data_IF_377752322556
#
_entry.id   IF_377752322556
#
_cell.length_a   1.000
_cell.length_b   1.000
_cell.length_c   1.000
_cell.angle_alpha   90.00
_cell.angle_beta   90.00
_cell.angle_gamma   90.00
#
_symmetry.space_group_name_H-M   'P 1'
#
loop_
_entity.id
_entity.type
_entity.pdbx_description
1 polymer ?
#
# COMPACT_ATOMS: atom_id res chain seq x y z
N UNK A 1 8.35 23.39 13.52
CA UNK A 1 7.20 23.06 12.72
C UNK A 1 6.63 21.49 13.56
N UNK A 2 5.87 21.60 13.51
CA UNK A 2 4.90 20.97 13.85
C UNK A 2 5.34 19.03 14.29
N UNK A 3 5.50 18.94 15.48
CA UNK A 3 5.33 17.33 15.49
C UNK A 3 4.31 16.72 14.57
N UNK A 4 5.01 15.79 13.57
CA UNK A 4 4.33 15.16 12.68
C UNK A 4 3.14 14.40 12.87
N UNK A 5 1.86 15.13 12.51
CA UNK A 5 0.28 14.37 12.79
C UNK A 5 0.04 13.16 11.70
N UNK A 6 0.21 12.17 12.28
CA UNK A 6 -1.04 11.08 11.60
C UNK A 6 -2.18 11.10 10.96
N UNK A 7 -3.29 11.94 10.25
CA UNK A 7 -4.41 11.56 9.72
C UNK A 7 -5.46 10.83 10.47
N UNK A 8 -6.24 11.21 11.27
CA UNK A 8 -7.15 10.58 12.59
C UNK A 8 -8.37 10.91 11.53
N UNK A 9 -8.98 9.42 11.23
CA UNK A 9 -10.32 9.69 10.47
C UNK A 9 -11.19 8.95 11.28
N UNK A 10 -12.23 9.70 11.45
CA UNK A 10 -13.43 9.21 12.40
C UNK A 10 -14.62 9.46 11.86
N UNK A 11 -16.13 8.31 11.74
CA UNK A 11 -17.26 8.47 11.18
C UNK A 11 -18.17 7.51 12.07
N UNK A 12 -19.22 8.28 12.75
CA UNK A 12 -19.50 7.84 13.85
C UNK A 12 -20.40 6.24 13.52
N UNK A 13 -20.43 6.15 12.32
CA UNK A 13 -21.52 4.80 12.19
C UNK A 13 -20.27 3.78 11.26
N UNK A 14 -19.62 4.44 11.21
CA UNK A 14 -18.28 3.32 11.02
C UNK A 14 -17.22 3.03 11.57
N UNK A 15 -16.94 3.09 12.33
CA UNK A 15 -16.13 3.26 14.04
C UNK A 15 -14.76 1.68 13.39
N UNK A 16 -15.28 1.07 13.37
CA UNK A 16 -14.61 -0.59 13.08
C UNK A 16 -13.48 0.24 11.50
N UNK A 17 -14.14 0.56 10.85
CA UNK A 17 -13.59 1.22 9.52
C UNK A 17 -12.50 2.69 9.90
N UNK A 18 -13.46 3.09 10.66
CA UNK A 18 -12.34 4.23 10.41
C UNK A 18 -10.78 3.89 12.13
N UNK A 19 -11.37 2.58 12.52
CA UNK A 19 -10.19 1.97 13.14
C UNK A 19 -8.94 1.46 12.45
N UNK A 20 -9.40 0.53 11.10
CA UNK A 20 -8.26 -0.25 10.36
C UNK A 20 -7.80 1.04 9.80
N UNK A 21 -8.46 2.03 9.11
CA UNK A 21 -7.65 3.16 8.42
C UNK A 21 -6.95 4.18 8.93
N UNK A 22 -6.93 4.53 10.43
CA UNK A 22 -6.38 4.98 11.12
C UNK A 22 -4.48 4.08 11.74
N UNK A 23 -5.19 2.46 12.36
CA UNK A 23 -4.49 2.17 12.64
C UNK A 23 -3.37 1.68 11.12
N UNK A 24 -4.11 1.18 9.74
CA UNK A 24 -2.90 1.61 8.79
C UNK A 24 -1.94 2.51 8.13
N UNK A 25 -2.99 3.67 8.61
CA UNK A 25 -2.18 5.10 8.58
C UNK A 25 -1.29 5.06 8.98
N UNK A 26 -1.25 5.22 10.49
CA UNK A 26 -0.02 5.49 11.79
C UNK A 26 1.33 4.12 11.35
N UNK A 27 0.81 2.80 11.11
CA UNK A 27 1.87 2.21 10.91
C UNK A 27 2.36 2.11 9.44
N UNK A 28 1.99 2.83 8.67
CA UNK A 28 2.19 3.28 7.05
C UNK A 28 3.31 4.47 7.18
N UNK A 29 2.96 5.12 8.06
CA UNK A 29 3.65 6.60 8.14
C UNK A 29 4.62 6.66 9.03
N UNK A 30 5.07 6.25 10.05
CA UNK A 30 5.99 5.94 10.92
C UNK A 30 7.08 5.81 10.31
N UNK A 31 8.08 6.40 10.69
CA UNK A 31 8.94 6.76 9.66
C UNK A 31 10.80 6.12 10.01
N UNK A 32 10.85 6.04 11.24
CA UNK A 32 11.61 4.88 12.31
C UNK A 32 10.66 3.73 12.98
N UNK A 33 10.62 2.77 12.32
CA UNK A 33 10.46 2.06 13.39
C UNK A 33 11.97 1.73 14.36
N UNK A 34 11.52 1.52 15.74
CA UNK A 34 12.49 2.50 17.11
C UNK A 34 13.84 1.87 16.49
N UNK A 35 14.72 2.56 17.44
CA UNK A 35 15.97 2.67 17.11
C UNK A 35 15.73 2.68 18.71
N UNK A 36 16.32 1.35 19.32
CA UNK A 36 16.26 0.56 20.42
C UNK A 36 16.35 1.47 21.84
N UNK A 37 16.21 3.14 21.04
CA UNK A 37 16.69 4.14 22.36
C UNK A 37 15.96 5.13 21.78
N UNK A 38 14.76 5.31 21.27
CA UNK A 38 13.58 6.32 21.19
C UNK A 38 12.35 6.05 21.41
N UNK A 39 11.54 6.38 22.62
CA UNK A 39 10.31 6.18 23.12
C UNK A 39 8.97 6.55 22.27
N UNK A 40 9.46 6.92 21.30
CA UNK A 40 8.33 7.76 20.44
C UNK A 40 8.10 7.32 19.17
N UNK A 41 7.30 7.09 18.79
CA UNK A 41 6.85 7.03 17.21
C UNK A 41 6.59 8.47 16.98
N UNK A 42 7.46 9.17 15.72
CA UNK A 42 7.45 10.07 15.42
C UNK A 42 7.25 9.83 13.62
N UNK A 43 5.92 10.66 13.59
CA UNK A 43 5.67 10.47 12.17
C UNK A 43 6.11 11.09 10.99
N UNK A 44 6.78 10.56 10.12
CA UNK A 44 7.89 11.00 9.13
C UNK A 44 7.12 11.38 7.23
N UNK A 45 5.76 11.53 7.60
CA UNK A 45 4.93 11.65 6.61
C UNK A 45 4.39 13.02 6.66
N UNK A 46 4.18 13.98 6.08
CA UNK A 46 3.10 15.01 5.80
C UNK A 46 1.87 14.32 5.03
N UNK A 47 0.10 14.81 5.03
CA UNK A 47 -0.60 14.15 4.47
C UNK A 47 -1.18 15.44 3.77
N UNK A 48 -1.90 14.81 2.20
CA UNK A 48 -3.25 15.13 1.53
C UNK A 48 -4.39 14.54 1.36
N UNK A 49 -5.26 14.65 1.35
CA UNK A 49 -6.46 14.18 1.18
C UNK A 49 -6.85 14.36 -0.03
N UNK A 50 -6.98 13.51 -1.36
CA UNK A 50 -7.45 13.90 -2.36
C UNK A 50 -8.91 13.63 -2.39
N UNK A 51 -9.27 12.90 -1.83
CA UNK A 51 -11.09 12.41 -1.71
C UNK A 51 -11.18 11.70 -0.74
N UNK A 52 -12.75 12.39 -0.06
CA UNK A 52 -12.77 11.63 1.09
C UNK A 52 -14.49 11.63 0.41
N UNK A 53 -15.36 10.80 0.36
CA UNK A 53 -16.70 10.32 0.53
C UNK A 53 -17.07 8.95 0.91
N UNK A 54 -18.37 8.78 0.71
CA UNK A 54 -19.08 7.89 1.12
C UNK A 54 -18.54 6.00 0.94
N UNK A 55 -17.55 6.26 -0.29
CA UNK A 55 -17.19 5.01 -1.43
C UNK A 55 -15.99 4.93 -0.81
N UNK A 56 -14.80 6.13 -0.97
CA UNK A 56 -13.77 6.18 -0.66
C UNK A 56 -12.97 7.26 0.05
N UNK A 57 -11.52 6.73 0.26
CA UNK A 57 -11.22 7.92 0.99
C UNK A 57 -9.13 7.51 0.34
N UNK A 58 -8.59 8.77 0.14
CA UNK A 58 -7.38 8.77 -1.02
C UNK A 58 -7.01 9.82 -0.33
N UNK A 59 -5.33 9.18 -0.04
CA UNK A 59 -4.42 9.99 0.44
C UNK A 59 -3.47 9.99 0.11
N UNK A 60 -2.60 11.24 0.24
CA UNK A 60 -1.04 11.15 -0.25
C UNK A 60 -0.44 11.51 0.85
N UNK A 61 0.86 10.36 1.30
CA UNK A 61 1.23 10.71 2.05
C UNK A 61 3.41 11.20 1.78
N UNK A 62 3.48 12.49 1.87
CA UNK A 62 4.96 13.31 1.40
C UNK A 62 5.76 12.93 2.60
N UNK A 63 7.31 12.68 2.53
CA UNK A 63 8.05 12.78 3.55
C UNK A 63 7.87 14.29 3.61
N UNK A 64 8.31 14.40 5.48
CA UNK A 64 8.46 15.54 5.91
C UNK A 64 9.65 16.08 5.60
N UNK A 65 10.81 15.12 5.76
CA UNK A 65 11.87 15.34 5.89
C UNK A 65 12.54 14.43 4.49
N UNK A 66 13.26 16.19 3.54
CA UNK A 66 13.55 14.88 2.13
C UNK A 66 14.82 14.87 2.02
N UNK A 67 15.69 14.81 2.90
CA UNK A 67 16.89 14.24 3.64
C UNK A 67 16.57 12.89 3.65
N UNK A 68 15.89 11.93 4.25
CA UNK A 68 15.35 10.60 4.43
C UNK A 68 15.26 10.33 3.31
N UNK A 69 15.46 9.17 2.68
CA UNK A 69 15.24 8.47 1.53
C UNK A 69 14.07 7.52 1.84
N UNK A 70 12.71 7.91 2.10
CA UNK A 70 11.61 7.74 1.74
C UNK A 70 10.84 8.03 0.91
N UNK A 71 10.22 7.00 0.07
CA UNK A 71 9.65 7.11 -0.81
C UNK A 71 7.99 7.69 -0.66
N UNK A 72 7.71 8.32 -1.67
CA UNK A 72 5.71 9.07 -1.53
C UNK A 72 4.97 7.55 -1.64
N UNK A 73 3.57 7.52 -0.60
CA UNK A 73 2.96 6.87 -0.26
C UNK A 73 1.76 7.53 -1.30
N UNK A 74 0.58 6.38 -1.96
CA UNK A 74 -0.39 6.81 -1.88
C UNK A 74 -1.60 5.93 -1.55
N UNK A 75 -2.20 6.04 -1.04
CA UNK A 75 -3.21 5.22 -0.25
C UNK A 75 -4.60 5.47 -0.12
N UNK A 76 -5.20 4.38 -1.00
CA UNK A 76 -7.14 4.77 -1.05
C UNK A 76 -7.71 3.22 -0.07
N UNK A 77 -8.63 4.16 0.41
CA UNK A 77 -9.11 2.74 1.42
C UNK A 77 -10.97 2.97 1.07
N UNK A 78 -10.98 1.60 1.37
CA UNK A 78 -13.06 1.82 1.16
C UNK A 78 -13.24 2.59 2.40
N UNK A 79 -14.52 3.37 2.90
CA UNK A 79 -14.63 4.48 3.73
C UNK A 79 -15.44 3.25 4.38
N UNK A 80 -15.91 2.54 3.83
CA UNK A 80 -17.35 1.43 4.86
C UNK A 80 -16.45 0.54 5.42
N UNK A 81 -15.62 -0.25 4.94
CA UNK A 81 -14.77 -1.72 5.84
C UNK A 81 -13.50 -1.04 6.15
N UNK A 82 -12.93 -0.22 5.72
CA UNK A 82 -11.55 0.13 5.78
C UNK A 82 -10.35 -0.39 5.74
N UNK A 83 -10.42 -1.12 4.60
CA UNK A 83 -9.75 -1.87 3.59
C UNK A 83 -8.79 -1.44 2.82
N UNK A 84 -7.60 -1.23 2.37
CA UNK A 84 -6.94 -0.89 1.28
C UNK A 84 -7.53 -1.50 -0.30
N UNK A 85 -7.59 -0.35 -1.03
CA UNK A 85 -7.66 -0.63 -2.01
C UNK A 85 -6.85 -0.40 -2.63
N UNK A 86 -6.44 -1.41 -4.09
CA UNK A 86 -5.62 -2.00 -4.80
C UNK A 86 -6.04 -1.53 -6.28
N UNK A 87 -4.82 -0.95 -7.09
CA UNK A 87 -5.62 -1.00 -8.42
C UNK A 87 -6.23 -2.21 -9.37
N UNK A 88 -5.56 -3.40 -8.84
CA UNK A 88 -6.22 -4.84 -9.08
C UNK A 88 -7.71 -4.90 -8.96
N UNK A 89 -8.05 -4.19 -8.01
CA UNK A 89 -9.27 -4.11 -7.33
C UNK A 89 -10.18 -3.56 -8.13
N UNK A 90 -9.84 -2.45 -8.48
CA UNK A 90 -10.58 -1.05 -9.77
C UNK A 90 -10.92 -1.67 -11.00
N UNK A 91 -10.28 -2.76 -11.70
CA UNK A 91 -10.09 -3.06 -12.60
C UNK A 91 -10.50 -4.55 -13.29
N UNK A 92 -11.09 -5.16 -14.40
CA UNK A 92 -11.32 -6.46 -14.28
C UNK A 92 -9.77 -7.07 -14.93
N UNK A 93 -9.73 -7.94 -15.13
CA UNK A 93 -8.61 -8.88 -15.37
C UNK A 93 -8.19 -8.23 -17.09
N UNK A 94 -9.38 -8.08 -17.91
CA UNK A 94 -8.96 -7.54 -19.31
C UNK A 94 -8.40 -6.33 -19.13
N UNK A 95 -9.23 -5.43 -17.98
CA UNK A 95 -9.51 -3.89 -18.02
C UNK A 95 -8.31 -3.54 -17.50
N UNK A 96 -7.29 -4.48 -16.59
CA UNK A 96 -5.31 -3.90 -16.08
C UNK A 96 -5.15 -4.52 -17.44
N UNK A 97 -5.51 -5.20 -18.14
CA UNK A 97 -4.53 -5.74 -19.52
C UNK A 97 -4.63 -4.18 -20.54
N UNK A 98 -5.93 -3.86 -20.63
CA UNK A 98 -5.80 -2.70 -21.30
C UNK A 98 -5.45 -0.98 -20.94
N UNK A 99 -5.14 -1.33 -19.72
CA UNK A 99 -4.47 -0.55 -18.06
C UNK A 99 -2.80 -0.21 -19.06
N UNK A 100 -2.65 -1.19 -18.89
CA UNK A 100 -1.02 -1.51 -19.05
C UNK A 100 -1.22 -0.84 -20.67
N UNK A 101 -1.63 -1.26 -21.42
CA UNK A 101 -1.24 -0.82 -23.04
C UNK A 101 -1.41 0.75 -23.16
N UNK A 102 -2.35 1.36 -22.21
CA UNK A 102 -2.38 2.60 -22.25
C UNK A 102 -1.37 3.56 -21.74
N UNK A 103 -0.62 2.96 -20.33
CA UNK A 103 0.52 3.27 -19.90
C UNK A 103 1.62 3.53 -20.80
N UNK A 104 1.78 2.38 -21.34
CA UNK A 104 2.86 2.68 -22.50
C UNK A 104 2.82 2.89 -23.47
N UNK A 105 1.93 2.99 -24.03
CA UNK A 105 1.03 4.10 -25.25
C UNK A 105 1.34 5.58 -24.70
N UNK A 106 1.41 6.06 -23.83
CA UNK A 106 1.68 7.24 -23.22
C UNK A 106 2.72 7.97 -23.08
N UNK A 107 3.78 6.92 -22.72
CA UNK A 107 5.17 6.88 -22.24
C UNK A 107 6.11 6.59 -23.87
N UNK A 108 5.29 6.16 -24.18
CA UNK A 108 6.48 6.21 -25.94
C UNK A 108 6.74 6.88 -26.62
N UNK A 109 6.65 8.05 -26.81
CA UNK A 109 7.24 9.30 -26.91
C UNK A 109 8.60 9.43 -26.19
N UNK A 110 8.47 9.65 -24.50
CA UNK A 110 9.27 10.10 -23.60
C UNK A 110 10.48 8.89 -23.56
N UNK A 111 10.23 7.54 -23.61
CA UNK A 111 10.60 6.59 -24.00
C UNK A 111 11.85 6.68 -25.39
N UNK A 112 11.21 6.75 -26.06
CA UNK A 112 11.72 7.52 -27.49
C UNK A 112 12.62 8.19 -27.85
N UNK A 113 12.14 9.44 -26.52
CA UNK A 113 13.04 10.29 -27.04
C UNK A 113 14.23 10.71 -25.94
N UNK A 114 13.99 10.05 -24.58
CA UNK A 114 14.67 10.81 -23.70
C UNK A 114 15.86 9.09 -22.75
N UNK A 115 15.63 7.75 -22.99
CA UNK A 115 15.81 6.52 -22.64
C UNK A 115 16.97 6.23 -23.76
N UNK A 116 17.85 5.79 -23.79
CA UNK A 116 19.16 5.38 -24.54
C UNK A 116 18.64 3.84 -24.72
N UNK A 117 18.90 3.94 -26.57
CA UNK A 117 18.55 1.91 -26.72
C UNK A 117 18.52 0.84 -25.95
N UNK A 118 19.55 0.66 -25.64
CA UNK A 118 19.79 -0.53 -24.67
C UNK A 118 18.81 -0.36 -23.04
N UNK A 119 18.04 0.55 -22.48
CA UNK A 119 17.54 0.63 -21.73
C UNK A 119 15.94 0.72 -21.99
N UNK A 120 16.19 0.79 -23.27
CA UNK A 120 14.48 0.99 -23.46
C UNK A 120 13.05 -0.15 -23.43
N UNK A 121 13.81 -1.46 -23.53
CA UNK A 121 13.28 -2.75 -23.44
C UNK A 121 13.21 -2.76 -21.26
N UNK A 122 13.80 -2.68 -20.54
CA UNK A 122 13.57 -2.42 -19.77
C UNK A 122 12.91 -1.58 -18.68
N UNK A 123 12.51 -0.56 -19.35
CA UNK A 123 12.00 0.20 -18.89
C UNK A 123 10.52 -0.09 -19.49
N UNK A 124 10.18 -0.37 -20.78
CA UNK A 124 8.61 -1.33 -20.91
C UNK A 124 8.41 -2.28 -20.09
N UNK A 125 9.03 -3.07 -19.72
CA UNK A 125 9.25 -3.59 -18.73
C UNK A 125 8.92 -3.48 -17.72
N UNK A 126 9.09 -2.81 -17.02
CA UNK A 126 9.03 -1.60 -15.77
C UNK A 126 7.68 -1.59 -16.04
N UNK A 127 7.31 -0.47 -17.05
CA UNK A 127 5.77 0.01 -17.03
C UNK A 127 5.02 -0.81 -17.31
N UNK A 128 5.48 -2.35 -18.01
CA UNK A 128 4.15 -3.40 -17.94
C UNK A 128 3.38 -3.81 -16.71
N UNK A 129 5.11 -3.87 -15.58
CA UNK A 129 4.99 -5.22 -14.67
C UNK A 129 4.11 -4.16 -13.52
N UNK A 130 5.01 -2.96 -13.28
CA UNK A 130 4.86 -1.82 -12.48
C UNK A 130 3.42 -1.18 -12.43
N UNK A 131 2.43 -1.22 -11.95
CA UNK A 131 1.14 -0.08 -12.08
C UNK A 131 1.69 1.39 -11.55
N UNK A 132 2.72 1.43 -10.58
CA UNK A 132 2.94 2.54 -9.51
C UNK A 132 2.31 2.70 -8.89
N UNK A 133 2.31 3.96 -7.91
CA UNK A 133 1.59 4.80 -7.41
C UNK A 133 0.72 5.43 -7.91
N UNK A 134 -0.73 5.18 -7.66
CA UNK A 134 -2.16 5.81 -7.53
C UNK A 134 -2.76 6.40 -6.86
N UNK A 135 -3.54 7.28 -7.12
CA UNK A 135 -4.34 8.45 -6.50
C UNK A 135 -5.36 8.46 -7.08
N UNK A 136 -6.85 8.59 -6.56
CA UNK A 136 -8.25 8.65 -6.87
C UNK A 136 -8.62 10.41 -6.36
N UNK A 137 -8.95 10.84 -7.59
CA UNK A 137 -9.36 12.29 -7.25
C UNK A 137 -10.42 12.85 -8.39
N UNK A 138 -11.49 13.17 -7.90
CA UNK A 138 -12.50 13.54 -8.58
C UNK A 138 -13.19 12.73 -9.99
N UNK A 139 -13.19 11.41 -9.98
CA UNK A 139 -13.65 10.54 -11.14
C UNK A 139 -12.05 10.46 -12.29
N UNK A 140 -10.82 10.90 -11.63
CA UNK A 140 -9.69 10.71 -12.10
C UNK A 140 -8.73 9.62 -11.79
N UNK A 141 -7.86 8.88 -12.11
CA UNK A 141 -6.96 7.52 -11.91
C UNK A 141 -5.82 8.59 -12.18
N UNK A 142 -5.06 8.99 -11.08
CA UNK A 142 -4.04 9.74 -11.19
C UNK A 142 -2.58 8.51 -11.04
N UNK A 143 -1.98 7.82 -12.38
CA UNK A 143 -1.18 6.88 -12.09
C UNK A 143 0.23 7.71 -12.01
N UNK A 144 1.61 7.41 -11.02
CA UNK A 144 3.20 7.84 -11.46
C UNK A 144 3.74 6.42 -11.29
N UNK A 145 4.74 6.72 -13.25
CA UNK A 145 5.68 5.58 -12.90
C UNK A 145 6.93 6.27 -12.96
N UNK A 146 7.12 7.06 -12.24
CA UNK A 146 8.76 7.87 -12.03
C UNK A 146 9.53 6.57 -11.52
N UNK A 147 9.12 5.47 -11.05
CA UNK A 147 10.15 4.46 -10.37
C UNK A 147 10.70 4.02 -11.63
N UNK A 148 10.32 4.07 -12.73
CA UNK A 148 10.58 2.89 -14.28
C UNK A 148 11.66 4.52 -14.94
N UNK A 149 11.75 5.13 -14.58
CA UNK A 149 12.41 6.16 -14.87
C UNK A 149 13.30 6.35 -14.56
N UNK A 150 14.84 6.78 -15.19
CA UNK A 150 15.67 7.20 -14.17
C UNK A 150 16.04 8.69 -13.90
N UNK A 151 16.36 8.79 -12.54
CA UNK A 151 15.92 10.40 -12.20
C UNK A 151 16.19 11.53 -12.17
N UNK A 152 17.48 11.77 -13.34
CA UNK A 152 17.42 12.79 -13.71
C UNK A 152 16.72 12.74 -15.39
N UNK A 153 15.69 11.73 -15.41
CA UNK A 153 14.84 11.65 -17.14
C UNK A 153 13.84 13.14 -17.04
N UNK A 154 14.48 14.70 -17.85
CA UNK A 154 13.03 15.61 -17.85
C UNK A 154 12.51 15.37 -18.23
N UNK A 155 10.94 14.35 -17.37
CA UNK A 155 10.05 13.72 -17.74
C UNK A 155 9.54 13.17 -16.71
N UNK A 156 8.14 13.62 -16.65
CA UNK A 156 7.19 13.81 -15.90
C UNK A 156 6.25 12.38 -16.06
N UNK A 157 6.86 11.67 -15.39
CA UNK A 157 5.96 9.86 -15.69
C UNK A 157 4.71 10.03 -14.59
N UNK A 158 3.61 10.65 -15.09
CA UNK A 158 2.11 10.93 -14.49
C UNK A 158 1.40 10.86 -16.06
N UNK A 159 0.09 9.85 -15.37
CA UNK A 159 -0.97 9.28 -16.20
C UNK A 159 -2.18 9.62 -15.89
N UNK A 160 -2.96 11.03 -16.31
CA UNK A 160 -4.05 11.32 -15.63
C UNK A 160 -5.33 10.43 -16.16
N UNK A 161 -6.17 9.73 -15.83
CA UNK A 161 -7.68 9.02 -16.83
C UNK A 161 -8.65 9.31 -16.03
N UNK A 162 -9.29 10.55 -17.27
CA UNK A 162 -10.86 10.31 -16.61
C UNK A 162 -11.30 9.24 -16.60
N UNK A 163 -12.31 8.33 -15.56
CA UNK A 163 -12.88 7.21 -16.11
C UNK A 163 -14.05 7.09 -16.62
N UNK A 164 -14.66 8.01 -17.44
CA UNK A 164 -15.65 8.39 -18.10
C UNK A 164 -15.02 7.30 -19.71
N UNK A 165 -13.81 7.65 -20.07
CA UNK A 165 -13.18 6.40 -21.05
C UNK A 165 -13.01 5.48 -20.97
N UNK A 166 -12.69 4.82 -19.76
CA UNK A 166 -12.68 3.41 -18.89
C UNK A 166 -13.53 2.73 -18.66
N UNK A 167 -14.56 3.21 -18.53
CA UNK A 167 -15.63 2.74 -17.81
C UNK A 167 -15.89 1.15 -17.87
N UNK A 168 -15.61 1.16 -19.29
CA UNK A 168 -15.93 -0.68 -19.63
C UNK A 168 -14.88 -1.45 -19.34
N UNK A 169 -14.06 -0.89 -19.17
CA UNK A 169 -12.61 -1.86 -18.36
C UNK A 169 -12.61 -2.01 -16.72
N UNK A 170 -13.21 -1.15 -16.05
CA UNK A 170 -14.03 -1.24 -14.52
C UNK A 170 -14.00 -2.69 -13.47
N UNK A 171 -14.18 -3.44 -12.98
CA UNK A 171 -14.81 -3.89 -11.99
C UNK A 171 -15.58 -3.92 -11.47
N UNK A 172 -16.93 -4.46 -10.94
CA UNK A 172 -17.76 -3.62 -10.59
C UNK A 172 -17.60 -3.51 -8.67
N UNK A 173 -16.06 -3.79 -8.49
CA UNK A 173 -15.54 -2.68 -7.39
C UNK A 173 -15.17 -1.60 -8.02
N UNK A 174 -14.76 -1.15 -9.65
CA UNK A 174 -14.37 0.22 -9.43
C UNK A 174 -15.58 0.84 -10.19
N UNK A 175 -17.03 0.07 -10.44
CA UNK A 175 -17.87 0.67 -10.68
C UNK A 175 -18.81 1.05 -9.41
N UNK A 176 -18.33 0.28 -8.39
CA UNK A 176 -18.50 0.62 -7.22
C UNK A 176 -17.86 2.26 -6.35
N UNK A 177 -16.70 2.01 -6.38
CA UNK A 177 -15.77 3.06 -6.08
C UNK A 177 -16.25 4.33 -6.56
N UNK A 178 -16.25 4.38 -7.90
CA UNK A 178 -16.52 5.44 -8.89
C UNK A 178 -17.98 5.70 -8.83
N UNK A 179 -18.83 5.22 -7.64
CA UNK A 179 -20.28 5.45 -7.89
C UNK A 179 -21.24 5.20 -8.83
N UNK A 180 -20.55 4.61 -10.39
CA UNK A 180 -21.21 4.97 -11.44
C UNK A 180 -22.41 3.38 -11.46
N UNK A 181 -22.42 2.62 -10.19
CA UNK A 181 -23.53 1.99 -9.63
C UNK A 181 -24.06 1.99 -8.85
N UNK A 182 -25.02 2.58 -8.25
CA UNK A 182 -25.60 3.05 -7.11
C UNK A 182 -26.09 1.30 -6.16
N UNK A 183 -26.46 0.70 -6.80
CA UNK A 183 -26.72 -0.79 -6.35
C UNK A 183 -25.52 -1.48 -5.48
N UNK A 184 -24.03 -0.98 -6.39
CA UNK A 184 -23.20 -1.85 -5.64
C UNK A 184 -22.90 -1.41 -3.81
N UNK A 185 -23.28 -2.05 -3.25
CA UNK A 185 -22.99 -1.35 -1.50
C UNK A 185 -21.19 -1.74 -0.91
N UNK A 186 -20.96 -0.76 -1.13
CA UNK A 186 -19.29 -1.03 -0.55
C UNK A 186 -18.88 -1.79 0.74
N UNK A 187 -20.05 -1.83 1.89
CA UNK A 187 -19.66 -2.25 2.93
C UNK A 187 -19.71 -4.20 2.42
N UNK A 188 -20.23 -4.56 1.37
CA UNK A 188 -19.66 -6.24 0.64
C UNK A 188 -18.94 -6.01 -0.09
N UNK A 189 -17.64 -5.03 -0.49
CA UNK A 189 -17.11 -5.21 -1.34
C UNK A 189 -15.76 -5.65 -0.98
N UNK A 190 -15.21 -6.80 -0.88
CA UNK A 190 -13.84 -7.06 -0.52
C UNK A 190 -12.37 -6.83 -1.42
N UNK A 191 -11.65 -6.59 -0.54
CA UNK A 191 -10.13 -6.59 -1.69
C UNK A 191 -10.17 -7.85 -1.42
N UNK A 192 -9.32 -8.71 -2.22
CA UNK A 192 -8.49 -9.50 -2.40
C UNK A 192 -7.32 -9.44 -2.93
N UNK A 193 -6.78 -8.21 -2.63
CA UNK A 193 -5.12 -7.29 -2.74
C UNK A 193 -4.38 -7.84 -1.53
N UNK A 194 -3.20 -8.34 -1.01
CA UNK A 194 -2.13 -8.53 -0.75
C UNK A 194 -2.03 -7.36 0.55
N UNK A 195 -1.51 -5.64 -0.58
CA UNK A 195 -1.79 -4.67 0.58
C UNK A 195 -2.88 -4.80 1.06
N UNK A 196 -2.53 -4.63 2.73
CA UNK A 196 -3.51 -4.54 3.50
C UNK A 196 -3.17 -4.84 5.23
N UNK A 197 -3.91 -4.16 5.79
CA UNK A 197 -3.80 -4.24 7.43
C UNK A 197 -4.55 -5.64 7.89
N UNK A 198 -3.97 -6.54 8.45
CA UNK A 198 -4.33 -7.89 8.92
C UNK A 198 -4.35 -8.14 10.36
N UNK A 199 -5.33 -8.40 10.96
CA UNK A 199 -5.31 -8.44 12.37
C UNK A 199 -5.15 -10.16 12.56
N UNK A 200 -4.71 -10.36 13.86
CA UNK A 200 -4.55 -11.60 14.41
C UNK A 200 -3.48 -11.83 15.35
N UNK A 201 -2.75 -13.48 15.36
CA UNK A 201 -1.64 -13.75 16.65
C UNK A 201 -0.50 -14.50 15.82
N UNK A 202 0.55 -13.75 16.40
CA UNK A 202 1.61 -14.84 15.83
C UNK A 202 2.26 -15.62 17.40
N UNK A 203 2.31 -16.47 17.62
CA UNK A 203 2.02 -17.38 18.92
C UNK A 203 1.10 -16.86 19.78
N UNK A 204 1.16 -16.15 21.02
CA UNK A 204 -0.03 -15.78 21.91
C UNK A 204 -0.53 -14.16 21.61
N UNK A 205 0.65 -13.44 20.96
CA UNK A 205 0.80 -12.28 20.73
C UNK A 205 -0.27 -11.52 20.00
N UNK A 206 -1.20 -10.62 19.95
CA UNK A 206 -2.22 -10.03 19.28
C UNK A 206 -1.26 -8.69 18.59
N UNK A 207 -1.73 -9.22 16.93
CA UNK A 207 -0.51 -8.39 16.17
C UNK A 207 -1.16 -7.16 15.18
N UNK A 208 -0.60 -6.63 14.56
CA UNK A 208 -1.22 -5.97 13.41
C UNK A 208 -0.69 -6.29 12.18
N UNK A 209 -0.33 -6.65 11.20
CA UNK A 209 0.42 -7.06 9.76
C UNK A 209 -0.47 -6.30 8.95
N UNK A 210 0.96 -4.77 8.59
CA UNK A 210 0.65 -4.13 7.38
C UNK A 210 1.38 -4.25 6.16
N UNK A 211 1.05 -4.79 5.06
CA UNK A 211 1.69 -4.96 4.35
C UNK A 211 1.70 -3.91 2.99
N UNK A 212 2.84 -3.67 2.11
CA UNK A 212 2.69 -2.69 1.15
C UNK A 212 2.47 -3.67 -0.32
N UNK A 213 2.14 -2.60 -0.85
CA UNK A 213 2.02 -3.06 -2.44
C UNK A 213 3.41 -3.86 -3.10
N UNK A 214 3.57 -4.86 -3.32
CA UNK A 214 4.60 -5.54 -4.09
C UNK A 214 5.28 -4.99 -5.08
N UNK A 215 6.59 -4.62 -4.65
CA UNK A 215 7.51 -3.73 -5.51
C UNK A 215 8.41 -4.72 -6.37
N UNK A 216 9.40 -4.85 -7.43
CA UNK A 216 9.88 -5.87 -7.36
C UNK A 216 10.34 -7.53 -6.96
N UNK A 217 8.99 -7.88 -7.29
CA UNK A 217 8.94 -9.51 -6.68
C UNK A 217 8.66 -9.36 -4.87
N UNK A 218 9.12 -8.27 -4.80
CA UNK A 218 9.15 -8.49 -2.87
C UNK A 218 7.95 -7.74 -2.18
N UNK A 219 7.45 -8.59 -1.20
CA UNK A 219 6.68 -7.88 -0.47
C UNK A 219 7.25 -7.61 0.97
N UNK A 220 6.99 -6.41 1.05
CA UNK A 220 7.19 -5.68 2.65
C UNK A 220 6.34 -5.00 2.93
N UNK A 221 6.09 -5.30 4.58
CA UNK A 221 5.91 -4.32 5.53
C UNK A 221 6.09 -4.30 6.74
N UNK A 222 5.04 -3.38 8.02
CA UNK A 222 5.43 -3.66 9.33
C UNK A 222 4.52 -5.22 10.37
N UNK A 223 5.09 -5.68 10.79
CA UNK A 223 4.39 -6.30 11.93
C UNK A 223 4.74 -5.37 12.89
N UNK A 224 3.58 -5.36 13.85
CA UNK A 224 3.31 -4.50 14.90
C UNK A 224 2.30 -5.26 16.22
N UNK A 225 3.20 -5.41 17.73
CA UNK A 225 2.47 -5.72 18.68
C UNK A 225 1.75 -5.18 19.68
N UNK A 226 0.58 -5.87 19.44
CA UNK A 226 -0.19 -4.79 20.15
C UNK A 226 -0.15 -4.14 21.43
N UNK A 227 0.84 -5.46 22.14
CA UNK A 227 0.73 -5.64 23.67
C UNK A 227 2.01 -4.68 23.87
N UNK A 228 2.88 -4.70 23.32
CA UNK A 228 4.60 -3.96 23.12
C UNK A 228 5.16 -2.39 22.58
N UNK A 229 3.58 -2.64 21.67
CA UNK A 229 4.19 -1.42 20.67
C UNK A 229 5.22 -1.52 19.72
N UNK A 230 5.64 -2.33 19.70
CA UNK A 230 7.13 -2.94 18.64
C UNK A 230 6.66 -2.96 17.46
N UNK A 231 7.12 -1.88 16.77
CA UNK A 231 7.21 -2.31 15.38
C UNK A 231 8.18 -3.11 14.46
N UNK A 232 8.83 -3.99 14.19
CA UNK A 232 9.54 -4.85 13.08
C UNK A 232 9.10 -4.50 11.49
N UNK A 233 9.61 -4.22 10.77
CA UNK A 233 10.24 -3.75 9.31
C UNK A 233 10.21 -5.01 8.83
N UNK A 234 9.32 -5.87 7.96
CA UNK A 234 9.15 -6.96 7.22
C UNK A 234 9.41 -6.98 5.96
N UNK A 235 10.07 -8.16 5.28
CA UNK A 235 10.28 -8.35 3.71
C UNK A 235 10.82 -9.60 3.57
N UNK A 236 10.12 -9.97 2.95
CA UNK A 236 9.84 -11.69 2.54
C UNK A 236 8.94 -12.16 0.94
N UNK A 237 8.92 -13.41 1.03
CA UNK A 237 7.99 -13.96 -0.33
C UNK A 237 6.87 -14.56 0.62
N UNK A 238 5.71 -14.61 -0.49
CA UNK A 238 4.33 -14.82 -0.22
C UNK A 238 3.83 -15.70 -1.39
N UNK A 239 3.35 -16.74 -0.78
CA UNK A 239 3.15 -17.87 -1.60
C UNK A 239 1.81 -18.70 -1.00
N UNK A 240 0.80 -19.24 -1.88
CA UNK A 240 -0.43 -20.14 -1.07
C UNK A 240 -0.50 -19.63 -0.27
N UNK A 241 -0.85 -18.19 0.52
CA UNK A 241 -1.17 -17.41 1.90
C UNK A 241 -0.71 -17.76 2.74
N UNK A 242 0.48 -17.83 2.43
CA UNK A 242 2.18 -18.26 3.49
C UNK A 242 3.07 -17.11 2.84
N UNK A 243 3.01 -16.00 3.67
CA UNK A 243 4.12 -14.91 4.28
C UNK A 243 5.10 -15.83 4.66
N UNK A 244 6.35 -15.73 4.54
CA UNK A 244 7.92 -15.77 5.00
C UNK A 244 8.77 -14.96 5.29
N UNK A 245 8.92 -14.07 6.00
CA UNK A 245 10.44 -13.32 6.54
C UNK A 245 11.64 -13.58 6.97
N UNK A 246 12.45 -13.39 6.94
CA UNK A 246 13.54 -13.21 7.94
C UNK A 246 14.55 -12.16 7.85
N UNK A 247 15.06 -11.80 9.08
CA UNK A 247 15.97 -10.58 9.68
C UNK A 247 16.68 -10.94 10.43
N UNK A 248 17.47 -9.97 11.07
CA UNK A 248 18.34 -9.78 12.04
C UNK A 248 17.35 -10.09 13.20
N UNK A 249 16.01 -9.89 13.32
CA UNK A 249 15.28 -9.95 14.48
C UNK A 249 14.86 -11.34 14.67
N UNK A 250 15.11 -12.49 13.58
CA UNK A 250 14.75 -13.70 13.42
C UNK A 250 13.86 -14.03 12.36
N UNK A 251 13.04 -15.55 12.55
CA UNK A 251 12.44 -15.61 11.51
C UNK A 251 11.14 -15.80 11.58
N UNK A 252 10.00 -15.57 10.63
CA UNK A 252 8.67 -14.94 10.55
C UNK A 252 7.94 -16.15 9.28
N UNK A 253 7.03 -16.94 9.63
CA UNK A 253 6.14 -17.60 9.49
C UNK A 253 4.66 -17.33 10.11
N UNK A 254 3.84 -16.77 8.78
CA UNK A 254 2.09 -16.37 8.78
C UNK A 254 1.14 -16.80 7.85
N UNK A 255 0.18 -17.36 7.87
CA UNK A 255 -0.55 -17.30 7.23
C UNK A 255 -1.90 -16.43 6.98
N UNK A 256 -2.30 -15.56 6.24
CA UNK A 256 -3.30 -14.36 5.78
C UNK A 256 -4.16 -15.19 4.83
N UNK A 257 -5.22 -14.35 5.36
CA UNK A 257 -6.44 -14.68 4.78
C UNK A 257 -7.78 -14.21 5.38
N UNK A 258 -8.32 -13.89 4.49
CA UNK A 258 -9.56 -12.90 4.68
C UNK A 258 -9.15 -11.67 6.10
N UNK A 259 -8.20 -10.83 6.04
CA UNK A 259 -7.99 -10.04 7.01
C UNK A 259 -7.77 -10.40 8.54
N UNK A 260 -6.89 -11.80 8.16
CA UNK A 260 -6.83 -12.53 9.61
C UNK A 260 -4.85 -13.23 9.25
N UNK A 261 -4.21 -12.56 10.08
CA UNK A 261 -3.01 -13.00 10.10
C UNK A 261 -2.81 -14.16 11.40
N UNK A 262 -2.20 -14.98 11.24
CA UNK A 262 -1.76 -16.33 11.93
C UNK A 262 -0.36 -17.15 11.55
N UNK A 263 0.34 -17.01 12.92
CA UNK A 263 1.46 -17.63 12.43
C UNK A 263 2.60 -17.99 13.52
N UNK A 264 3.72 -17.91 13.41
CA UNK A 264 5.14 -18.03 14.77
C UNK A 264 5.88 -17.16 14.17
N UNK A 265 6.70 -16.53 15.34
CA UNK A 265 8.17 -16.18 15.20
C UNK A 265 9.03 -16.61 15.96
N UNK A 266 10.21 -16.89 15.49
CA UNK A 266 11.17 -17.46 16.01
C UNK A 266 12.34 -16.73 15.79
N UNK A 267 12.68 -16.36 17.29
CA UNK A 267 13.94 -14.82 17.22
C UNK A 267 15.29 -15.64 16.66
N UNK A 268 15.98 -14.78 16.25
CA UNK A 268 17.70 -15.34 16.02
C UNK A 268 18.39 -15.58 17.64
N UNK A 269 19.05 -17.27 17.17
CA UNK A 269 19.56 -17.63 18.50
C UNK A 269 18.77 -18.82 18.92
N UNK A 270 17.42 -19.36 17.90
CA UNK A 270 16.71 -20.43 18.34
C UNK A 270 15.96 -21.09 19.61
N UNK A 271 15.68 -19.95 20.70
CA UNK A 271 14.60 -20.79 21.24
C UNK A 271 13.24 -19.96 21.06
N UNK A 272 11.95 -20.74 21.02
CA UNK A 272 10.65 -19.81 20.43
C UNK A 272 10.17 -19.14 22.38
N UNK A 273 11.10 -17.65 22.32
CA UNK A 273 10.28 -17.07 23.32
C UNK A 273 8.58 -16.06 22.49
N UNK A 274 8.09 -15.83 23.68
CA UNK A 274 7.02 -14.85 23.17
C UNK A 274 7.55 -13.75 22.26
N UNK A 275 6.89 -12.97 21.98
CA UNK A 275 7.76 -11.85 21.07
C UNK A 275 8.63 -11.07 22.29
N UNK A 276 9.48 -11.36 22.32
CA UNK A 276 9.94 -10.64 24.32
C UNK A 276 10.99 -10.24 23.44
N UNK A 277 11.45 -8.98 22.98
CA UNK A 277 12.26 -8.20 22.05
C UNK A 277 12.84 -7.59 23.18
N UNK A 278 13.12 -7.90 24.42
CA UNK A 278 13.65 -7.00 25.17
C UNK A 278 15.64 -7.11 25.22
N UNK A 279 15.88 -7.08 23.97
CA UNK A 279 17.38 -7.03 24.04
C UNK A 279 17.88 -7.11 22.34
#
# INVERSE_FOLDING_TARGET
>A
MKDGSVPVFYHKKAKKASKLINDYLQLATVGSLAEPHKDSLTCAYDYVILQNNNRCLSVRCTPIDSTLALPEKSLVFNTATGQVISLTDLFSVNGLGELRKMILRQHADAVEKYIPAESKEEIKKCLKNNLGIFTLKQGIISMQSGACFPANTPYRAVLDIPVQPVENLLSNYGFGVFGLNPDVKMKKMITNSLPNLYTGKIGNDAVLLQLDPVVDKTLSGVLYNVKTGKAIPIQGSFRSNHFEAEGSWGKFSAVISNGIVQGNFRPAGGRPQAINLEK
#
